data_IF_490740469464
#
_entry.id   IF_490740469464
#
_cell.length_a   1.000
_cell.length_b   1.000
_cell.length_c   1.000
_cell.angle_alpha   90.00
_cell.angle_beta   90.00
_cell.angle_gamma   90.00
#
_symmetry.space_group_name_H-M   'P 1'
#
loop_
_entity.id
_entity.type
_entity.pdbx_description
1 polymer ?
#
# COMPACT_ATOMS: atom_id res chain seq x y z
N UNK A 1 -37.57 -10.97 32.47
CA UNK A 1 -36.52 -12.00 32.04
C UNK A 1 -35.48 -11.77 32.14
N UNK A 2 -33.84 -12.22 32.59
CA UNK A 2 -33.53 -11.88 32.87
C UNK A 2 -32.51 -11.87 31.33
N UNK A 3 -32.07 -11.11 30.73
CA UNK A 3 -31.20 -10.56 29.74
C UNK A 3 -29.67 -10.73 30.23
N UNK A 4 -29.19 -12.01 30.17
CA UNK A 4 -27.80 -12.00 30.39
C UNK A 4 -26.93 -11.08 30.64
N UNK A 5 -26.33 -11.54 32.01
CA UNK A 5 -24.90 -11.60 32.95
C UNK A 5 -23.74 -11.65 31.59
N UNK A 6 -23.56 -10.87 31.02
CA UNK A 6 -21.69 -11.17 30.66
C UNK A 6 -20.78 -10.98 31.43
N UNK A 7 -20.55 -11.93 31.97
CA UNK A 7 -19.34 -12.16 33.12
C UNK A 7 -18.10 -11.12 32.54
N UNK A 8 -17.97 -9.85 32.87
CA UNK A 8 -16.60 -9.55 32.93
C UNK A 8 -15.79 -10.27 33.60
N UNK A 9 -15.40 -11.42 33.49
CA UNK A 9 -14.47 -12.12 34.08
C UNK A 9 -12.77 -11.04 33.83
N UNK A 10 -12.80 -10.23 34.63
CA UNK A 10 -11.47 -9.59 34.88
C UNK A 10 -10.52 -10.37 35.32
N UNK A 11 -9.95 -11.28 34.47
CA UNK A 11 -8.86 -12.24 34.22
C UNK A 11 -7.93 -11.63 33.84
N UNK A 12 -6.85 -11.30 34.71
CA UNK A 12 -5.46 -10.49 34.63
C UNK A 12 -4.56 -11.40 33.55
N UNK A 13 -4.84 -10.86 32.79
CA UNK A 13 -3.64 -11.51 31.58
C UNK A 13 -3.77 -10.49 30.32
N UNK A 14 -2.43 -9.74 29.66
CA UNK A 14 -2.97 -9.06 28.66
C UNK A 14 -3.30 -9.73 27.54
N UNK A 15 -3.74 -8.45 26.48
CA UNK A 15 -3.56 -9.16 25.14
C UNK A 15 -2.62 -8.87 24.75
N UNK A 16 -2.19 -9.79 23.51
CA UNK A 16 -1.07 -9.77 22.78
C UNK A 16 -1.79 -8.68 21.49
N UNK A 17 -0.98 -7.42 21.47
CA UNK A 17 -1.51 -6.20 20.41
C UNK A 17 -1.05 -6.45 18.91
N UNK A 18 -0.85 -7.60 18.59
CA UNK A 18 -0.35 -7.78 17.39
C UNK A 18 -1.10 -9.30 16.68
N UNK A 19 -1.37 -10.09 17.69
CA UNK A 19 -2.26 -11.36 17.21
C UNK A 19 -3.97 -11.38 17.92
N UNK A 20 -3.93 -10.76 19.07
CA UNK A 20 -4.99 -10.99 19.38
C UNK A 20 -5.26 -11.42 20.71
N UNK A 21 -4.02 -12.54 20.81
CA UNK A 21 -4.28 -13.67 21.57
C UNK A 21 -3.92 -13.54 22.75
N UNK A 22 -4.84 -14.09 24.43
CA UNK A 22 -4.82 -13.76 25.74
C UNK A 22 -3.73 -14.03 26.10
N UNK A 23 -2.71 -14.15 26.59
CA UNK A 23 -1.44 -14.39 26.91
C UNK A 23 -0.81 -14.32 28.52
N UNK A 24 -0.78 -14.60 29.30
CA UNK A 24 -0.26 -14.10 30.68
C UNK A 24 1.69 -13.42 30.22
N UNK A 25 2.31 -14.30 29.45
CA UNK A 25 3.42 -13.69 29.15
C UNK A 25 3.85 -12.77 28.34
N UNK A 26 3.67 -11.72 28.27
CA UNK A 26 3.92 -10.40 27.42
C UNK A 26 5.18 -9.80 27.28
N UNK A 27 6.00 -9.81 26.56
CA UNK A 27 7.45 -8.37 26.32
C UNK A 27 7.15 -7.43 25.39
N UNK A 28 7.12 -6.67 25.66
CA UNK A 28 7.27 -4.81 25.25
C UNK A 28 8.52 -5.16 24.22
N UNK A 29 7.85 -4.95 22.81
CA UNK A 29 8.65 -4.58 21.78
C UNK A 29 8.48 -3.73 20.42
N UNK A 30 9.36 -3.55 19.71
CA UNK A 30 8.92 -1.80 19.00
C UNK A 30 8.78 -2.94 17.60
N UNK A 31 7.66 -2.47 16.71
CA UNK A 31 6.98 -3.17 15.78
C UNK A 31 6.76 -1.86 14.49
N UNK A 32 7.21 -1.63 13.88
CA UNK A 32 7.09 -0.50 13.19
C UNK A 32 7.57 0.76 13.63
N UNK A 33 8.39 0.84 14.15
CA UNK A 33 8.22 1.98 15.61
C UNK A 33 6.92 2.67 16.47
N UNK A 34 5.95 1.63 16.65
CA UNK A 34 5.46 1.87 17.75
C UNK A 34 6.13 0.77 18.89
N UNK A 35 5.88 1.21 20.32
CA UNK A 35 5.99 0.08 21.45
C UNK A 35 4.76 -0.88 21.73
N UNK A 36 4.58 -2.29 21.20
CA UNK A 36 3.41 -3.07 21.48
C UNK A 36 3.81 -4.13 22.36
N UNK A 37 2.71 -4.51 22.92
CA UNK A 37 3.10 -5.99 23.89
C UNK A 37 2.91 -7.07 23.07
N UNK A 38 3.58 -8.20 23.10
CA UNK A 38 3.84 -8.78 22.39
C UNK A 38 4.12 -10.39 23.16
N UNK A 39 2.76 -11.28 22.81
CA UNK A 39 3.10 -13.01 23.45
C UNK A 39 4.99 -13.91 23.05
N UNK A 40 5.01 -14.42 23.54
CA UNK A 40 6.32 -14.99 22.83
C UNK A 40 6.31 -15.26 21.50
N UNK A 41 5.34 -15.76 20.79
CA UNK A 41 4.97 -16.25 19.48
C UNK A 41 5.27 -14.77 18.36
N UNK A 42 4.82 -13.72 19.04
CA UNK A 42 4.81 -12.92 18.15
C UNK A 42 6.17 -12.01 18.34
N UNK A 43 6.86 -12.04 19.38
CA UNK A 43 8.35 -11.66 19.58
C UNK A 43 9.28 -11.32 18.49
N UNK A 44 9.24 -12.55 17.57
CA UNK A 44 10.22 -12.37 16.39
C UNK A 44 9.76 -11.44 15.56
N UNK A 45 8.82 -11.15 15.69
CA UNK A 45 8.20 -9.58 14.91
C UNK A 45 8.68 -8.32 15.29
N UNK A 46 9.30 -8.05 16.81
CA UNK A 46 9.60 -7.22 17.57
C UNK A 46 11.20 -6.90 17.58
N UNK A 47 11.75 -5.80 17.23
CA UNK A 47 12.63 -5.13 17.64
C UNK A 47 12.90 -5.36 19.19
N UNK A 48 13.32 -5.97 20.37
CA UNK A 48 13.59 -5.74 21.66
C UNK A 48 14.90 -5.08 21.44
N UNK A 49 15.05 -3.80 22.39
CA UNK A 49 16.03 -3.47 22.91
C UNK A 49 16.76 -3.92 23.48
N UNK A 50 17.07 -5.70 23.34
CA UNK A 50 18.29 -5.79 23.81
C UNK A 50 20.08 -5.24 23.94
N UNK A 51 19.61 -3.85 24.85
CA UNK A 51 20.89 -3.33 25.43
C UNK A 51 21.22 -3.78 26.53
N UNK A 52 21.70 -5.27 26.51
CA UNK A 52 22.08 -6.29 27.33
C UNK A 52 22.61 -7.50 27.37
N UNK A 53 23.99 -7.18 25.94
CA UNK A 53 24.80 -8.03 25.93
C UNK A 53 26.12 -7.88 26.73
N UNK A 54 26.18 -7.59 27.70
CA UNK A 54 26.83 -8.22 28.47
C UNK A 54 27.32 -10.00 28.44
N UNK A 55 27.79 -10.12 27.32
CA UNK A 55 28.56 -11.68 27.18
C UNK A 55 29.68 -11.31 28.25
N UNK A 56 29.80 -11.94 29.26
CA UNK A 56 30.28 -12.32 30.14
C UNK A 56 31.65 -13.42 29.48
N UNK A 57 32.70 -12.40 30.14
CA UNK A 57 34.29 -12.90 29.88
C UNK A 57 34.61 -14.10 30.67
N UNK A 58 35.16 -14.88 30.12
CA UNK A 58 36.35 -15.62 30.65
C UNK A 58 37.31 -15.20 30.20
N UNK A 59 37.90 -14.35 30.87
CA UNK A 59 39.76 -14.73 30.69
C UNK A 59 40.39 -16.11 30.28
N UNK A 60 40.66 -15.89 28.50
CA UNK A 60 41.94 -17.25 28.42
C UNK A 60 42.09 -16.66 27.31
N UNK A 61 43.65 -16.19 27.14
CA UNK A 61 44.32 -15.96 25.96
C UNK A 61 44.10 -17.49 25.38
N UNK A 62 43.39 -16.89 23.30
CA UNK A 62 44.33 -17.23 22.20
C UNK A 62 43.45 -16.67 20.81
N UNK A 63 43.99 -16.73 20.16
CA UNK A 63 43.58 -16.38 18.46
C UNK A 63 43.00 -15.04 18.23
N UNK A 64 43.76 -13.78 17.96
CA UNK A 64 43.93 -12.62 17.41
C UNK A 64 43.51 -12.76 15.79
N UNK A 65 43.49 -13.96 15.29
CA UNK A 65 43.69 -14.27 13.66
C UNK A 65 42.44 -14.67 13.22
N UNK A 66 41.50 -14.56 13.93
CA UNK A 66 40.50 -15.39 13.49
C UNK A 66 38.84 -14.31 13.52
N UNK A 67 39.79 -12.99 14.31
CA UNK A 67 38.86 -12.09 14.38
C UNK A 67 38.59 -11.00 12.99
N UNK A 68 39.84 -11.29 12.60
CA UNK A 68 40.11 -10.09 10.51
C UNK A 68 39.34 -10.82 10.07
N UNK A 69 39.48 -12.28 9.46
CA UNK A 69 38.84 -12.85 9.12
C UNK A 69 37.23 -12.98 8.86
N UNK A 70 36.61 -13.36 10.33
CA UNK A 70 35.39 -12.65 10.48
C UNK A 70 34.61 -11.37 9.48
N UNK A 71 35.19 -10.37 9.84
CA UNK A 71 35.06 -8.97 9.82
C UNK A 71 35.01 -8.80 8.33
N UNK A 72 36.16 -9.11 7.84
CA UNK A 72 36.27 -9.74 6.24
C UNK A 72 35.46 -9.85 5.24
N UNK A 73 35.03 -11.28 5.53
CA UNK A 73 33.92 -12.01 5.12
C UNK A 73 32.80 -11.28 4.79
N UNK A 74 32.34 -10.42 6.23
CA UNK A 74 31.02 -9.27 6.51
C UNK A 74 31.34 -8.56 5.28
N UNK A 75 32.47 -7.87 5.13
CA UNK A 75 33.13 -6.45 4.09
C UNK A 75 32.63 -6.88 3.03
N UNK A 76 32.92 -8.17 2.84
CA UNK A 76 32.95 -8.90 1.00
C UNK A 76 31.37 -9.39 0.84
N UNK A 77 30.87 -9.46 1.83
CA UNK A 77 29.70 -9.90 1.49
C UNK A 77 28.46 -8.86 1.27
N UNK A 78 28.66 -7.77 1.94
CA UNK A 78 27.89 -6.33 1.60
C UNK A 78 28.46 -5.61 0.06
N UNK A 79 29.39 -6.14 -0.49
CA UNK A 79 30.22 -5.78 -1.91
C UNK A 79 29.03 -6.60 -2.61
N UNK A 80 29.34 -8.20 -2.52
CA UNK A 80 28.52 -8.61 -3.67
C UNK A 80 27.14 -8.33 -3.61
N UNK A 81 26.50 -7.52 -3.01
CA UNK A 81 25.27 -7.47 -3.09
C UNK A 81 24.64 -5.92 -3.72
N UNK A 82 25.59 -5.51 -3.91
CA UNK A 82 25.85 -3.94 -4.44
C UNK A 82 26.73 -4.44 -6.11
N UNK A 83 27.00 -5.43 -6.23
CA UNK A 83 27.27 -5.65 -7.66
C UNK A 83 26.08 -5.80 -8.54
N UNK A 84 24.87 -6.38 -8.36
CA UNK A 84 23.64 -5.91 -8.58
C UNK A 84 23.46 -5.13 -9.38
N UNK A 85 24.18 -4.18 -9.55
CA UNK A 85 23.57 -2.91 -10.67
C UNK A 85 23.91 -3.23 -12.45
N UNK A 86 23.47 -4.16 -12.16
CA UNK A 86 22.98 -4.55 -13.93
C UNK A 86 22.03 -3.37 -14.62
N UNK A 87 22.72 -2.59 -15.55
CA UNK A 87 22.07 -1.91 -16.60
C UNK A 87 20.76 -0.76 -15.94
N UNK A 88 21.01 -0.07 -15.47
CA UNK A 88 19.87 1.48 -15.14
C UNK A 88 19.47 1.34 -16.49
N UNK A 89 20.29 1.46 -17.48
CA UNK A 89 19.59 1.50 -19.04
C UNK A 89 18.59 0.62 -19.30
N UNK A 90 18.55 -0.89 -18.86
CA UNK A 90 16.91 -1.10 -19.24
C UNK A 90 15.57 -0.49 -18.61
N UNK A 91 15.71 0.14 -17.20
CA UNK A 91 14.46 1.38 -16.37
C UNK A 91 14.11 2.62 -17.20
N UNK A 92 15.37 2.78 -17.82
CA UNK A 92 15.18 3.99 -18.69
C UNK A 92 14.45 4.08 -20.04
N UNK A 93 14.44 2.89 -20.46
CA UNK A 93 13.83 2.32 -22.08
C UNK A 93 12.58 1.99 -22.12
N UNK A 94 12.02 0.82 -21.08
CA UNK A 94 10.52 0.76 -21.00
C UNK A 94 10.04 1.87 -20.28
N UNK A 95 10.08 2.69 -19.52
CA UNK A 95 9.67 3.57 -18.62
C UNK A 95 8.76 2.40 -17.39
N UNK A 96 8.61 3.36 -16.39
CA UNK A 96 7.79 3.06 -15.45
C UNK A 96 6.30 3.34 -15.88
N UNK A 97 5.74 1.90 -16.58
CA UNK A 97 4.28 2.37 -17.07
C UNK A 97 3.52 2.60 -15.55
N UNK A 98 3.51 4.05 -14.91
CA UNK A 98 2.75 4.53 -14.36
C UNK A 98 1.78 4.71 -15.51
N UNK A 99 0.37 4.14 -15.27
CA UNK A 99 -0.74 5.08 -15.87
C UNK A 99 -0.47 6.12 -16.98
N UNK A 100 -0.30 6.05 -17.81
CA UNK A 100 0.00 7.23 -18.93
C UNK A 100 -1.25 8.04 -18.82
N UNK A 101 -2.54 7.40 -18.70
CA UNK A 101 -4.19 7.93 -18.65
C UNK A 101 -4.21 8.56 -17.29
N UNK A 102 -3.15 8.94 -16.82
CA UNK A 102 -4.32 8.79 -14.67
C UNK A 102 -5.90 9.71 -15.26
N UNK A 103 -6.59 9.11 -14.32
CA UNK A 103 -7.98 10.00 -14.30
C UNK A 103 -7.83 11.21 -12.77
N UNK A 104 -8.40 12.62 -14.32
CA UNK A 104 -7.98 13.67 -13.37
C UNK A 104 -9.14 14.04 -11.66
N UNK A 105 -8.80 14.46 -10.92
CA UNK A 105 -10.14 15.36 -9.99
C UNK A 105 -11.24 15.76 -10.65
N UNK A 106 -12.11 15.08 -10.46
CA UNK A 106 -13.34 14.85 -11.27
C UNK A 106 -14.42 16.26 -9.99
N UNK A 107 -14.66 17.06 -11.01
CA UNK A 107 -15.82 18.07 -9.93
C UNK A 107 -17.43 17.10 -9.23
N UNK A 108 -18.09 17.72 -8.48
CA UNK A 108 -19.48 16.75 -7.84
C UNK A 108 -20.53 16.80 -8.89
N UNK A 109 -20.67 16.03 -9.20
CA UNK A 109 -21.91 15.73 -10.21
C UNK A 109 -21.58 15.27 -11.59
N UNK A 110 -20.31 15.08 -11.87
CA UNK A 110 -19.69 15.00 -13.53
C UNK A 110 -20.82 14.07 -14.20
N UNK A 111 -20.85 12.78 -13.74
CA UNK A 111 -21.83 12.00 -14.06
C UNK A 111 -23.13 12.33 -14.57
N UNK A 112 -24.07 13.28 -13.86
CA UNK A 112 -25.24 13.67 -14.36
C UNK A 112 -24.99 15.11 -15.17
N UNK A 113 -23.88 15.53 -14.69
CA UNK A 113 -23.14 16.86 -16.36
C UNK A 113 -23.22 15.98 -17.96
N UNK A 114 -22.34 15.00 -17.84
CA UNK A 114 -22.25 14.18 -18.64
C UNK A 114 -24.09 13.59 -19.14
N UNK A 115 -24.73 12.91 -18.78
CA UNK A 115 -25.98 12.38 -18.95
C UNK A 115 -26.45 13.52 -19.56
N UNK A 116 -26.72 14.80 -18.78
CA UNK A 116 -27.63 15.58 -19.29
C UNK A 116 -27.04 16.27 -20.40
N UNK A 117 -25.84 16.68 -20.69
CA UNK A 117 -24.62 17.32 -22.12
C UNK A 117 -25.29 16.34 -23.39
N UNK A 118 -24.78 14.64 -22.92
CA UNK A 118 -25.33 14.03 -23.83
C UNK A 118 -26.63 13.80 -24.60
N UNK A 119 -28.20 13.92 -23.28
CA UNK A 119 -29.22 14.23 -23.57
C UNK A 119 -29.08 15.40 -24.57
N UNK A 120 -28.76 16.69 -23.91
CA UNK A 120 -29.41 17.71 -24.74
C UNK A 120 -28.71 17.93 -26.32
N UNK A 121 -27.72 17.01 -26.64
CA UNK A 121 -27.41 16.56 -27.60
C UNK A 121 -27.92 16.22 -28.49
N UNK A 122 -29.28 15.25 -27.74
CA UNK A 122 -29.94 14.24 -28.34
C UNK A 122 -29.35 12.81 -28.89
N UNK A 123 -28.22 12.60 -27.85
CA UNK A 123 -27.39 11.54 -28.69
C UNK A 123 -27.66 10.17 -27.74
N UNK A 124 -28.01 9.13 -28.19
CA UNK A 124 -28.14 7.97 -27.15
C UNK A 124 -26.95 7.36 -26.33
N UNK A 125 -26.35 6.58 -25.45
CA UNK A 125 -25.28 5.79 -25.20
C UNK A 125 -24.34 5.61 -26.28
N UNK A 126 -25.09 4.51 -26.74
CA UNK A 126 -24.31 3.52 -27.93
C UNK A 126 -23.61 5.09 -28.94
N UNK A 127 -24.29 5.60 -29.76
CA UNK A 127 -24.29 6.48 -30.18
C UNK A 127 -22.82 7.36 -29.83
N UNK A 128 -22.82 8.12 -28.65
CA UNK A 128 -21.48 8.41 -27.80
C UNK A 128 -20.90 8.27 -27.88
N UNK A 129 -20.74 6.32 -27.35
CA UNK A 129 -19.70 5.82 -27.19
C UNK A 129 -19.17 5.56 -28.58
N UNK A 130 -19.91 5.13 -29.79
CA UNK A 130 -19.68 4.84 -31.42
C UNK A 130 -18.54 5.89 -31.91
N UNK A 131 -19.06 6.94 -31.30
CA UNK A 131 -18.30 8.55 -31.89
C UNK A 131 -17.08 8.73 -31.14
N UNK A 132 -16.71 8.66 -29.69
CA UNK A 132 -15.52 8.68 -29.39
C UNK A 132 -14.91 7.51 -29.41
N UNK A 133 -15.36 6.10 -30.15
CA UNK A 133 -14.42 4.67 -29.95
C UNK A 133 -14.31 4.34 -28.79
N UNK A 134 -15.00 4.29 -27.60
CA UNK A 134 -15.10 4.50 -26.20
C UNK A 134 -16.05 2.66 -25.86
N UNK A 135 -15.26 2.20 -24.73
CA UNK A 135 -16.54 1.03 -24.48
C UNK A 135 -17.46 1.89 -23.70
N UNK A 136 -18.94 1.19 -24.14
CA UNK A 136 -20.34 1.67 -23.58
C UNK A 136 -20.25 1.76 -22.03
N UNK A 137 -19.37 0.27 -21.23
CA UNK A 137 -19.46 0.15 -20.34
C UNK A 137 -18.80 1.23 -19.38
N UNK A 138 -17.74 1.55 -19.85
CA UNK A 138 -16.84 3.20 -19.35
C UNK A 138 -17.87 4.51 -19.67
N UNK A 139 -18.18 5.06 -20.49
CA UNK A 139 -19.37 5.80 -20.44
C UNK A 139 -20.56 5.14 -19.44
N UNK A 140 -20.79 4.61 -19.32
CA UNK A 140 -22.25 4.41 -18.27
C UNK A 140 -21.76 4.44 -16.78
N UNK A 141 -20.04 4.02 -16.63
CA UNK A 141 -19.22 3.78 -14.94
C UNK A 141 -19.71 5.54 -15.34
N UNK A 142 -19.04 6.34 -15.92
CA UNK A 142 -18.97 8.14 -16.42
C UNK A 142 -19.97 8.28 -15.96
N UNK A 143 -21.36 8.33 -16.19
CA UNK A 143 -22.42 8.68 -16.18
C UNK A 143 -23.13 8.30 -14.45
N UNK A 144 -22.83 6.85 -14.56
CA UNK A 144 -23.37 6.86 -12.70
C UNK A 144 -22.36 6.91 -11.86
N UNK A 145 -21.16 7.69 -12.19
CA UNK A 145 -20.08 8.60 -11.29
C UNK A 145 -19.55 7.81 -10.99
N UNK A 146 -19.30 6.65 -11.34
CA UNK A 146 -18.08 5.58 -10.77
C UNK A 146 -17.00 5.58 -12.12
N UNK A 147 -16.27 6.57 -12.41
CA UNK A 147 -15.10 6.41 -13.40
C UNK A 147 -13.88 6.20 -12.67
N UNK A 148 -13.56 6.19 -11.21
CA UNK A 148 -12.56 5.83 -10.63
C UNK A 148 -12.56 4.19 -10.26
N UNK A 149 -13.56 3.76 -10.37
CA UNK A 149 -13.93 2.25 -9.81
C UNK A 149 -13.80 1.03 -11.42
N UNK A 150 -14.13 2.26 -12.21
CA UNK A 150 -14.57 1.18 -13.20
C UNK A 150 -13.02 1.52 -13.91
N UNK A 151 -11.86 2.01 -13.48
CA UNK A 151 -10.13 1.91 -14.48
C UNK A 151 -10.58 3.25 -15.73
N UNK A 152 -11.43 4.21 -15.81
CA UNK A 152 -11.95 4.97 -16.45
C UNK A 152 -10.36 5.94 -16.78
N UNK A 153 -9.77 6.22 -17.91
CA UNK A 153 -8.75 7.52 -18.08
C UNK A 153 -9.07 8.33 -18.27
N UNK A 154 -8.00 9.61 -18.10
CA UNK A 154 -8.39 10.95 -18.51
C UNK A 154 -8.50 11.37 -19.75
N UNK A 155 -8.21 10.66 -20.29
CA UNK A 155 -8.18 10.70 -21.84
C UNK A 155 -9.86 10.65 -22.58
N UNK A 156 -10.30 9.66 -21.38
CA UNK A 156 -11.65 9.73 -21.83
C UNK A 156 -12.21 10.81 -21.03
N UNK A 157 -12.00 11.06 -20.13
CA UNK A 157 -13.12 12.56 -19.71
C UNK A 157 -12.69 13.62 -20.40
N UNK A 158 -11.39 13.88 -20.58
CA UNK A 158 -10.87 15.00 -21.60
C UNK A 158 -11.65 15.10 -23.10
N UNK A 159 -11.83 13.44 -23.41
CA UNK A 159 -12.72 13.06 -24.90
C UNK A 159 -14.17 13.64 -24.83
N UNK A 160 -14.73 13.57 -24.07
CA UNK A 160 -16.04 13.89 -23.27
C UNK A 160 -16.22 15.22 -22.94
N UNK A 161 -15.59 15.93 -22.55
CA UNK A 161 -15.30 17.38 -22.09
C UNK A 161 -15.33 18.23 -23.59
N UNK A 162 -14.18 17.77 -24.28
CA UNK A 162 -14.48 18.69 -25.79
C UNK A 162 -15.17 17.95 -26.57
N UNK A 163 -15.93 16.99 -26.38
CA UNK A 163 -17.33 16.60 -27.23
C UNK A 163 -18.56 17.35 -27.07
N UNK A 164 -18.86 17.43 -25.84
CA UNK A 164 -19.96 18.00 -25.03
C UNK A 164 -19.65 19.16 -24.79
N UNK A 165 -18.84 19.47 -24.68
CA UNK A 165 -18.38 21.12 -24.27
C UNK A 165 -18.74 21.37 -22.74
N UNK A 166 -18.63 20.55 -21.91
CA UNK A 166 -18.70 20.78 -20.77
C UNK A 166 -17.43 20.65 -19.67
N UNK A 167 -17.33 21.02 -18.84
CA UNK A 167 -16.25 20.80 -17.86
C UNK A 167 -16.60 19.59 -16.65
N UNK A 168 -15.67 18.78 -16.64
CA UNK A 168 -16.13 17.14 -16.14
C UNK A 168 -14.18 17.54 -14.95
N UNK A 169 -12.90 18.26 -15.05
CA UNK A 169 -12.02 17.77 -14.29
C UNK A 169 -12.02 19.03 -13.65
N UNK A 170 -11.40 18.72 -12.19
CA UNK A 170 -11.49 20.16 -11.55
C UNK A 170 -9.74 20.40 -11.54
N UNK A 171 -9.09 21.93 -12.41
CA UNK A 171 -7.97 22.70 -12.76
C UNK A 171 -7.13 23.29 -11.52
#
# INVERSE_FOLDING_TARGET
MAKYSTGDDSGGGGSCELCGATDPDLTTATVAGAELDLCPNCLDHGETDDRGGAKRDPDRSTDRDTERDRRQRAARNTAKLTDRSGDSSRWEREGTNYDRDQLPYLVSGYGERVERAREDADLTVDDLADDLDIATDDLQAVEEGRAARADVGGSLISALEDHLDVTLADE
#
